data_IF_300279209142
#
_entry.id   IF_300279209142
#
_cell.length_a   1.000
_cell.length_b   1.000
_cell.length_c   1.000
_cell.angle_alpha   90.00
_cell.angle_beta   90.00
_cell.angle_gamma   90.00
#
_symmetry.space_group_name_H-M   'P 1'
#
loop_
_entity.id
_entity.type
_entity.pdbx_description
1 polymer ?
#
# COMPACT_ATOMS: atom_id res chain seq x y z
N UNK A 1 -10.80 -16.86 1.52
CA UNK A 1 -10.16 -17.77 2.07
C UNK A 1 -8.71 -17.16 2.31
N UNK A 2 -8.04 -18.21 3.14
CA UNK A 2 -6.88 -17.66 3.86
C UNK A 2 -6.12 -18.63 3.63
N UNK A 3 -4.69 -18.73 2.95
CA UNK A 3 -4.11 -19.49 2.76
C UNK A 3 -3.00 -19.57 4.20
N UNK A 4 -3.29 -21.00 5.14
CA UNK A 4 -2.54 -20.90 6.67
C UNK A 4 -1.27 -21.60 6.65
N UNK A 5 0.22 -21.00 6.66
CA UNK A 5 1.37 -21.44 7.27
C UNK A 5 1.18 -21.81 8.50
N UNK A 6 1.77 -22.85 8.38
CA UNK A 6 1.90 -23.86 10.01
C UNK A 6 2.92 -23.08 10.88
N UNK A 7 2.35 -21.47 11.07
CA UNK A 7 3.15 -20.73 12.64
C UNK A 7 2.17 -21.02 13.53
N UNK A 8 2.44 -21.55 14.53
CA UNK A 8 2.33 -21.41 16.10
C UNK A 8 2.27 -19.82 16.86
N UNK A 9 1.04 -19.22 16.70
CA UNK A 9 0.92 -17.79 17.42
C UNK A 9 0.52 -17.93 19.03
N UNK A 10 1.32 -16.87 19.74
CA UNK A 10 0.95 -17.36 20.79
C UNK A 10 -0.30 -16.07 21.69
N UNK A 11 -1.30 -16.37 21.53
CA UNK A 11 -2.31 -16.28 21.45
C UNK A 11 -2.45 -14.71 23.26
N UNK A 12 -1.51 -15.20 23.97
CA UNK A 12 -1.08 -14.48 25.13
C UNK A 12 0.02 -13.14 25.00
N UNK A 13 0.78 -13.45 23.58
CA UNK A 13 1.95 -12.32 23.24
C UNK A 13 1.23 -11.58 22.24
N UNK A 14 0.26 -10.40 22.87
CA UNK A 14 -0.10 -9.56 21.86
C UNK A 14 0.71 -8.03 22.46
N UNK A 15 0.40 -7.33 21.53
CA UNK A 15 1.11 -5.98 21.47
C UNK A 15 0.15 -5.30 21.03
N UNK A 16 -0.07 -3.48 21.24
CA UNK A 16 -0.95 -2.66 20.53
C UNK A 16 -0.04 -2.30 19.15
N UNK A 17 -0.73 -2.07 18.24
CA UNK A 17 -0.52 -1.53 16.71
C UNK A 17 -1.21 -0.53 16.38
N UNK A 18 -0.83 0.45 15.47
CA UNK A 18 -1.65 1.02 14.45
C UNK A 18 -1.23 0.86 12.90
N UNK A 19 -2.20 0.85 12.12
CA UNK A 19 -1.82 0.89 10.49
C UNK A 19 -1.72 2.11 10.01
N UNK A 20 -0.46 2.30 9.44
CA UNK A 20 0.23 3.25 9.05
C UNK A 20 0.63 3.35 7.24
N UNK A 21 0.15 4.58 6.93
CA UNK A 21 0.99 4.02 5.08
C UNK A 21 2.51 3.40 5.15
N UNK A 22 2.38 2.84 3.78
CA UNK A 22 3.69 2.61 3.55
C UNK A 22 4.51 3.39 2.89
N UNK A 23 5.37 4.07 4.02
CA UNK A 23 5.73 5.12 3.30
C UNK A 23 6.49 5.36 1.36
N UNK A 24 7.33 3.55 1.47
CA UNK A 24 7.70 3.52 0.21
C UNK A 24 6.55 3.44 -1.07
N UNK A 25 5.40 3.54 -0.75
CA UNK A 25 4.34 3.34 -1.84
C UNK A 25 3.58 4.69 -1.60
N UNK A 26 4.03 5.75 -0.72
CA UNK A 26 3.20 7.30 -0.66
C UNK A 26 4.15 8.22 -1.63
N UNK A 27 3.44 9.07 -2.29
CA UNK A 27 4.32 10.09 -3.01
C UNK A 27 3.97 11.30 -2.17
N UNK A 28 4.70 12.57 -1.64
CA UNK A 28 4.40 13.47 -1.46
C UNK A 28 4.61 14.21 -2.78
N UNK A 29 3.63 15.18 -3.42
CA UNK A 29 3.55 16.23 -4.42
C UNK A 29 3.96 17.51 -3.69
N UNK A 30 5.01 17.70 -4.11
CA UNK A 30 5.44 18.92 -3.54
C UNK A 30 6.14 19.72 -5.10
N UNK A 31 5.48 21.08 -4.92
CA UNK A 31 6.11 22.07 -6.30
C UNK A 31 7.70 22.22 -6.70
N UNK A 32 8.60 22.43 -7.58
CA UNK A 32 10.01 22.93 -7.18
C UNK A 32 9.87 24.20 -7.64
N UNK A 33 8.77 25.04 -8.22
CA UNK A 33 8.94 26.33 -8.44
C UNK A 33 7.06 26.82 -8.06
N UNK A 34 7.17 28.32 -7.65
CA UNK A 34 6.26 28.80 -7.15
C UNK A 34 5.05 28.94 -8.50
N UNK A 35 4.11 28.50 -8.29
CA UNK A 35 2.87 28.39 -9.13
C UNK A 35 1.16 28.54 -8.12
N UNK A 36 0.45 28.57 -9.02
CA UNK A 36 -1.17 29.17 -8.71
C UNK A 36 -1.83 27.78 -9.23
N UNK A 37 -2.48 27.74 -8.53
CA UNK A 37 -3.82 26.66 -8.42
C UNK A 37 -4.86 27.24 -9.21
N UNK A 38 -5.44 26.43 -10.93
CA UNK A 38 -6.14 26.95 -11.53
C UNK A 38 -7.60 26.26 -11.73
N UNK A 39 -7.34 24.62 -11.43
CA UNK A 39 -8.54 24.12 -11.31
C UNK A 39 -8.20 22.64 -10.52
N UNK A 40 -9.04 22.36 -10.01
CA UNK A 40 -8.93 20.94 -8.86
C UNK A 40 -9.99 19.54 -9.76
N UNK A 41 -9.24 18.97 -10.11
CA UNK A 41 -9.82 17.54 -11.03
C UNK A 41 -10.18 16.03 -9.68
N UNK A 42 -9.81 15.95 -8.63
CA UNK A 42 -9.65 15.26 -7.71
C UNK A 42 -10.15 15.78 -5.81
N UNK A 43 -10.57 14.96 -5.25
CA UNK A 43 -10.97 14.95 -3.77
C UNK A 43 -10.22 13.85 -3.18
N UNK A 44 -10.26 14.45 -1.60
CA UNK A 44 -9.43 13.58 -0.65
C UNK A 44 -10.37 12.12 -0.78
N UNK A 45 -9.93 11.20 -0.60
CA UNK A 45 -10.63 9.89 -0.83
C UNK A 45 -10.68 9.29 -1.85
N UNK A 46 -10.23 9.84 -2.66
CA UNK A 46 -10.74 9.27 -4.47
C UNK A 46 -9.32 8.64 -4.82
N UNK A 47 -9.96 7.33 -5.30
CA UNK A 47 -8.78 6.56 -6.06
C UNK A 47 -8.43 7.43 -7.42
N UNK A 48 -6.97 7.41 -8.08
CA UNK A 48 -6.65 7.82 -9.20
C UNK A 48 -5.57 6.95 -9.85
N UNK A 49 -5.35 6.99 -11.54
CA UNK A 49 -4.86 5.87 -11.84
C UNK A 49 -3.78 6.98 -12.42
N UNK A 50 -2.59 6.55 -12.88
CA UNK A 50 -1.31 6.94 -13.08
C UNK A 50 -1.91 7.61 -14.24
N UNK A 51 -1.25 8.95 -14.52
CA UNK A 51 -1.57 9.73 -15.65
C UNK A 51 -3.16 10.53 -15.50
N UNK A 52 -3.64 9.95 -14.31
CA UNK A 52 -4.93 11.01 -14.19
C UNK A 52 -4.75 12.45 -13.73
N UNK A 53 -5.72 13.59 -14.60
CA UNK A 53 -5.10 14.59 -14.10
C UNK A 53 -5.84 15.06 -12.62
N UNK A 54 -4.85 15.35 -11.09
CA UNK A 54 -5.12 15.77 -10.33
C UNK A 54 -5.87 17.53 -10.17
N UNK A 55 -4.42 18.16 -10.66
CA UNK A 55 -5.08 19.99 -10.64
C UNK A 55 -4.23 20.37 -12.17
N UNK A 56 -4.70 21.46 -12.49
CA UNK A 56 -4.09 22.59 -13.27
C UNK A 56 -3.97 23.29 -12.53
N UNK A 57 -2.48 23.78 -12.66
CA UNK A 57 -1.62 24.78 -12.55
C UNK A 57 -0.70 25.37 -13.25
N UNK A 58 -0.60 26.50 -12.79
CA UNK A 58 0.50 27.42 -13.89
C UNK A 58 0.50 28.36 -13.21
N UNK A 59 1.06 29.95 -13.51
CA UNK A 59 1.70 31.13 -12.96
C UNK A 59 2.71 31.39 -13.81
N UNK A 60 3.39 32.58 -12.93
CA UNK A 60 4.40 33.13 -13.84
C UNK A 60 5.63 32.39 -14.22
N UNK A 61 6.25 31.85 -13.24
CA UNK A 61 7.36 30.94 -12.71
C UNK A 61 6.85 29.94 -13.61
N UNK A 62 5.93 29.42 -14.14
CA UNK A 62 5.57 27.75 -14.72
C UNK A 62 5.72 28.32 -15.91
N UNK A 63 5.02 29.73 -16.28
CA UNK A 63 5.18 30.11 -17.62
C UNK A 63 6.33 30.54 -18.24
N UNK A 64 7.60 31.04 -17.77
CA UNK A 64 8.85 31.51 -17.66
C UNK A 64 9.71 30.00 -18.12
N UNK A 65 9.44 29.13 -17.10
CA UNK A 65 10.42 28.08 -17.65
C UNK A 65 9.51 26.93 -18.62
N UNK A 66 8.06 27.43 -18.97
CA UNK A 66 7.65 26.81 -20.09
C UNK A 66 8.56 27.42 -21.44
N UNK A 67 8.57 29.07 -21.42
CA UNK A 67 9.16 29.67 -22.26
C UNK A 67 10.55 29.46 -22.62
N UNK A 68 11.17 29.34 -21.72
CA UNK A 68 12.91 29.14 -21.86
C UNK A 68 13.18 27.95 -22.42
N UNK A 69 11.96 26.74 -22.18
CA UNK A 69 12.79 25.81 -22.87
C UNK A 69 12.20 25.76 -24.15
N UNK A 70 10.95 26.36 -24.66
CA UNK A 70 10.59 26.44 -25.85
C UNK A 70 11.65 27.20 -26.66
N UNK A 71 12.25 28.19 -25.99
CA UNK A 71 13.23 28.67 -26.67
C UNK A 71 14.71 28.16 -26.99
N UNK A 72 15.08 26.90 -25.88
CA UNK A 72 16.14 26.36 -25.94
C UNK A 72 15.86 25.34 -27.10
N UNK A 73 14.81 24.47 -26.96
CA UNK A 73 14.72 23.45 -27.88
C UNK A 73 14.59 23.76 -29.09
N UNK A 74 13.61 24.95 -29.48
CA UNK A 74 13.96 25.32 -31.07
C UNK A 74 14.97 25.59 -31.47
N UNK A 75 16.13 26.35 -30.60
CA UNK A 75 17.64 26.69 -30.94
C UNK A 75 17.91 25.47 -31.46
N UNK A 76 18.06 24.11 -30.52
CA UNK A 76 18.79 22.97 -30.46
C UNK A 76 17.82 22.29 -31.91
N UNK A 77 16.96 22.16 -32.21
CA UNK A 77 16.41 22.10 -33.50
C UNK A 77 16.53 22.44 -34.29
N UNK A 78 17.11 23.98 -34.55
CA UNK A 78 17.44 24.44 -35.42
C UNK A 78 18.81 23.82 -35.98
N UNK A 79 19.78 23.91 -34.85
CA UNK A 79 21.31 23.60 -34.68
C UNK A 79 21.17 21.79 -35.42
N UNK A 80 20.39 21.24 -35.30
CA UNK A 80 20.30 19.79 -35.59
C UNK A 80 19.82 19.32 -37.20
N UNK A 81 19.37 20.90 -37.70
CA UNK A 81 18.69 20.34 -38.99
C UNK A 81 20.62 21.48 -39.87
N UNK A 82 21.18 21.85 -39.21
CA UNK A 82 21.75 22.59 -39.77
C UNK A 82 23.16 21.65 -40.36
N UNK A 83 23.97 21.77 -41.49
CA UNK A 83 24.74 20.60 -42.07
C UNK A 83 25.83 20.56 -41.31
N UNK A 84 26.85 19.26 -41.15
CA UNK A 84 28.06 19.08 -40.79
C UNK A 84 29.28 20.23 -41.42
N UNK A 85 29.12 21.21 -40.18
CA UNK A 85 30.09 22.62 -40.66
C UNK A 85 30.28 23.39 -40.30
N UNK A 86 28.83 24.23 -40.12
CA UNK A 86 28.52 25.21 -40.17
C UNK A 86 28.71 25.76 -38.48
N UNK A 87 28.66 24.94 -37.70
CA UNK A 87 28.62 24.70 -36.23
C UNK A 87 29.57 23.68 -35.75
N UNK A 88 30.56 24.84 -34.54
CA UNK A 88 31.64 23.99 -34.05
C UNK A 88 30.86 22.67 -33.40
N UNK A 89 31.73 21.57 -32.95
CA UNK A 89 31.23 20.43 -31.83
C UNK A 89 31.03 21.01 -30.48
N UNK A 90 31.34 22.23 -29.90
CA UNK A 90 31.22 22.45 -28.73
C UNK A 90 29.92 23.24 -28.76
N UNK A 91 29.60 24.36 -29.69
CA UNK A 91 28.93 24.99 -29.71
C UNK A 91 27.42 24.09 -29.91
N UNK A 92 27.31 23.14 -30.25
CA UNK A 92 26.57 21.85 -30.69
C UNK A 92 26.12 21.47 -29.04
N UNK A 93 26.88 21.11 -28.08
CA UNK A 93 27.02 20.30 -27.29
C UNK A 93 26.63 21.16 -26.28
N UNK A 94 26.85 22.76 -26.12
CA UNK A 94 26.76 23.47 -25.21
C UNK A 94 24.53 24.11 -25.56
N UNK A 95 24.15 24.27 -27.07
CA UNK A 95 22.74 23.98 -27.03
C UNK A 95 21.99 22.83 -26.62
N UNK A 96 22.67 21.46 -26.86
CA UNK A 96 21.96 20.36 -26.60
C UNK A 96 22.20 20.39 -25.38
N UNK A 97 22.91 20.58 -24.19
CA UNK A 97 23.12 20.61 -23.16
C UNK A 97 22.20 21.61 -22.26
N UNK A 98 22.06 22.71 -22.92
CA UNK A 98 20.93 23.36 -22.38
C UNK A 98 19.23 23.36 -22.70
N UNK A 99 18.95 22.79 -23.83
CA UNK A 99 17.88 22.04 -23.79
C UNK A 99 17.69 21.08 -23.29
N UNK A 100 18.20 20.54 -22.66
CA UNK A 100 18.29 19.56 -21.67
C UNK A 100 17.96 19.97 -20.80
N UNK A 101 18.60 20.77 -19.80
CA UNK A 101 18.43 21.60 -18.70
C UNK A 101 17.08 21.96 -18.60
N UNK A 102 16.11 22.90 -19.44
CA UNK A 102 15.59 23.14 -19.65
C UNK A 102 14.37 22.47 -19.49
N UNK A 103 14.79 21.27 -20.20
CA UNK A 103 13.82 20.32 -19.95
C UNK A 103 13.79 19.51 -18.54
N UNK A 104 14.21 18.75 -17.93
CA UNK A 104 14.54 18.72 -16.44
C UNK A 104 13.89 19.49 -15.76
N UNK A 105 14.31 20.86 -15.44
CA UNK A 105 13.61 21.93 -15.07
C UNK A 105 12.16 21.54 -15.01
N UNK A 106 11.63 21.26 -16.03
CA UNK A 106 9.71 21.16 -16.56
C UNK A 106 9.32 19.69 -15.92
N UNK A 107 10.13 18.93 -16.19
CA UNK A 107 10.42 17.40 -15.42
C UNK A 107 10.37 17.86 -14.07
N UNK A 108 11.26 18.28 -13.13
CA UNK A 108 11.10 18.67 -11.49
C UNK A 108 9.97 18.88 -11.24
N UNK A 109 8.80 19.77 -12.30
CA UNK A 109 8.00 20.09 -11.73
C UNK A 109 7.03 19.17 -11.81
N UNK A 110 6.85 18.15 -12.45
CA UNK A 110 6.37 17.14 -12.52
C UNK A 110 5.14 17.42 -13.96
N UNK A 111 6.06 18.13 -14.36
CA UNK A 111 4.93 18.17 -16.48
C UNK A 111 5.51 16.92 -16.91
N UNK A 112 4.58 16.24 -17.60
CA UNK A 112 4.84 15.15 -18.44
C UNK A 112 5.46 14.92 -19.58
N UNK A 113 6.39 13.92 -20.06
CA UNK A 113 7.09 14.06 -21.32
C UNK A 113 6.29 14.64 -22.29
N UNK A 114 5.04 14.07 -22.26
CA UNK A 114 4.11 14.37 -23.28
C UNK A 114 3.64 16.17 -23.22
N UNK A 115 3.44 16.64 -22.25
CA UNK A 115 3.09 17.98 -22.39
C UNK A 115 4.65 19.21 -22.54
N UNK A 116 5.34 18.22 -21.98
CA UNK A 116 6.64 19.21 -22.73
C UNK A 116 6.83 18.95 -24.10
N UNK A 117 6.55 18.19 -24.79
CA UNK A 117 6.83 17.82 -26.08
C UNK A 117 5.76 18.78 -26.80
N UNK A 118 4.58 18.81 -25.96
CA UNK A 118 2.76 19.69 -26.62
C UNK A 118 3.47 21.44 -27.00
N UNK A 119 4.54 21.34 -25.73
CA UNK A 119 5.04 23.13 -25.72
C UNK A 119 5.65 23.57 -26.91
N UNK A 120 6.32 22.47 -27.29
CA UNK A 120 7.28 23.13 -28.75
C UNK A 120 6.56 23.50 -30.27
N UNK A 121 5.35 22.65 -30.12
CA UNK A 121 4.64 22.75 -31.40
C UNK A 121 3.30 23.88 -31.24
N UNK A 122 3.21 24.07 -29.43
CA UNK A 122 1.64 25.24 -29.25
C UNK A 122 2.23 25.87 -28.63
N UNK A 123 2.40 27.12 -28.83
CA UNK A 123 3.05 27.93 -28.08
C UNK A 123 1.85 28.82 -27.06
N UNK A 124 0.58 28.82 -27.47
CA UNK A 124 -0.72 28.92 -26.52
C UNK A 124 -0.91 28.14 -25.72
N UNK A 125 -0.16 27.06 -25.34
CA UNK A 125 -0.09 26.00 -24.27
C UNK A 125 0.86 26.66 -23.06
N UNK A 126 1.31 27.85 -23.04
CA UNK A 126 2.49 28.48 -22.06
C UNK A 126 1.45 29.16 -21.33
N UNK A 127 1.63 28.51 -20.08
CA UNK A 127 1.73 29.07 -18.95
C UNK A 127 0.49 28.53 -17.66
N UNK A 128 0.44 27.08 -18.35
CA UNK A 128 -0.33 26.24 -17.52
C UNK A 128 0.25 24.80 -17.69
N UNK A 129 0.29 23.90 -17.19
CA UNK A 129 -0.31 22.32 -17.19
C UNK A 129 -1.02 21.51 -16.45
N UNK A 130 -1.43 20.33 -16.56
CA UNK A 130 -2.21 19.62 -16.04
C UNK A 130 -1.38 18.59 -15.31
N UNK A 131 -1.35 18.63 -13.41
CA UNK A 131 -0.34 17.91 -12.94
C UNK A 131 -0.58 16.90 -12.83
N UNK A 132 -0.25 15.54 -13.18
CA UNK A 132 -0.89 14.19 -13.22
C UNK A 132 -0.62 13.30 -12.34
N UNK A 133 -0.94 12.20 -12.01
CA UNK A 133 -0.50 11.32 -10.98
C UNK A 133 0.31 10.33 -11.36
N UNK A 134 1.51 10.38 -10.79
CA UNK A 134 2.77 10.23 -10.56
C UNK A 134 2.44 8.00 -10.31
N UNK A 135 1.68 7.88 -9.64
CA UNK A 135 1.19 6.59 -9.13
C UNK A 135 -0.19 6.31 -9.33
N UNK A 136 -0.80 5.03 -9.44
CA UNK A 136 -2.03 4.40 -9.23
C UNK A 136 -2.11 4.83 -7.18
N UNK A 137 -3.38 5.01 -6.90
CA UNK A 137 -3.38 5.28 -5.45
C UNK A 137 -4.54 6.26 -4.74
N UNK A 138 -4.45 6.18 -3.51
CA UNK A 138 -5.34 7.62 -3.16
C UNK A 138 -5.07 8.25 -3.14
N UNK A 139 -6.11 9.75 -3.12
CA UNK A 139 -5.46 10.80 -3.09
C UNK A 139 -5.99 10.69 -1.56
N UNK A 140 -4.68 10.83 -0.44
CA UNK A 140 -5.27 11.03 1.56
C UNK A 140 -4.69 12.08 2.14
N UNK A 141 -4.14 13.20 1.04
CA UNK A 141 -4.34 14.49 1.67
C UNK A 141 -4.21 15.80 0.20
N UNK A 142 -5.04 16.35 0.52
CA UNK A 142 -5.15 17.56 -0.43
C UNK A 142 -5.08 18.86 0.34
N UNK A 143 -4.17 19.47 0.25
CA UNK A 143 -4.18 21.30 1.35
C UNK A 143 -4.09 22.49 -0.37
N UNK A 144 -4.76 21.71 -1.51
CA UNK A 144 -4.67 22.81 -2.22
C UNK A 144 -6.10 23.38 -2.34
N UNK A 145 -5.91 24.92 -2.89
CA UNK A 145 -7.20 25.58 -2.98
C UNK A 145 -7.28 26.49 -4.27
N UNK A 146 -8.12 26.34 -5.27
CA UNK A 146 -8.21 27.07 -6.41
C UNK A 146 -7.99 28.24 -5.42
N UNK A 147 -7.04 29.05 -6.90
CA UNK A 147 -6.48 30.55 -6.39
C UNK A 147 -5.60 30.31 -5.80
N UNK A 148 -4.91 29.66 -5.07
CA UNK A 148 -4.00 29.74 -3.95
C UNK A 148 -2.55 29.75 -5.08
N UNK A 149 -1.95 30.63 -4.52
CA UNK A 149 0.11 30.38 -4.86
C UNK A 149 0.37 30.20 -3.59
N UNK A 150 1.32 28.65 -4.10
CA UNK A 150 1.91 27.75 -3.31
C UNK A 150 3.30 28.07 -3.61
N UNK A 151 3.70 28.30 -2.66
CA UNK A 151 5.87 28.51 -2.90
C UNK A 151 6.13 26.81 -2.92
N UNK A 152 7.27 27.21 -3.86
CA UNK A 152 8.70 25.97 -4.30
C UNK A 152 8.45 25.22 -2.86
N UNK A 153 8.48 24.18 -2.65
CA UNK A 153 8.55 23.02 -1.22
C UNK A 153 7.52 23.06 -0.73
N UNK A 154 6.34 23.91 -0.70
CA UNK A 154 5.25 23.48 0.24
C UNK A 154 4.55 22.34 -0.16
N UNK A 155 4.32 20.66 0.58
CA UNK A 155 3.87 19.94 0.14
C UNK A 155 2.56 20.17 0.01
N UNK A 156 1.70 19.36 -1.28
CA UNK A 156 0.20 19.81 -2.23
C UNK A 156 -0.09 18.68 -1.97
N UNK A 157 -0.06 17.92 -2.10
CA UNK A 157 -0.89 16.42 -2.50
C UNK A 157 -0.30 15.66 -1.67
N UNK A 158 -0.78 14.19 -1.25
CA UNK A 158 -0.19 13.14 -0.79
C UNK A 158 -0.88 11.86 -1.43
N UNK A 159 -0.75 11.32 -2.52
CA UNK A 159 -0.89 9.92 -3.32
C UNK A 159 -0.50 8.72 -2.56
N UNK A 160 -1.49 7.91 -2.05
CA UNK A 160 -0.66 6.04 -1.60
C UNK A 160 -1.28 4.89 -2.28
N UNK A 161 -0.17 4.09 -2.79
CA UNK A 161 -1.30 3.22 -2.77
C UNK A 161 -1.45 2.10 -1.78
N UNK A 162 -2.33 1.88 -1.38
CA UNK A 162 -2.77 1.53 -0.41
C UNK A 162 -3.01 -0.28 -0.43
N UNK A 163 -2.43 -1.28 -1.51
CA UNK A 163 -2.37 -2.58 -1.79
C UNK A 163 -1.72 -3.50 -1.11
N UNK A 164 -0.46 -2.38 0.19
CA UNK A 164 0.16 -2.59 1.73
C UNK A 164 -0.10 -1.60 2.43
N UNK A 165 -0.40 -2.23 3.61
CA UNK A 165 -0.13 -0.88 4.75
C UNK A 165 1.26 -1.39 5.44
N UNK A 166 1.73 -0.30 6.83
CA UNK A 166 2.80 -0.72 7.30
C UNK A 166 2.10 -0.94 8.82
N UNK A 167 2.39 -1.56 9.99
CA UNK A 167 1.78 -1.80 10.78
C UNK A 167 3.14 -1.24 12.16
N UNK A 168 2.22 -0.42 12.87
CA UNK A 168 3.86 -0.02 13.64
C UNK A 168 3.19 -0.64 15.17
N UNK A 169 3.54 -1.48 15.84
CA UNK A 169 3.32 -2.59 16.87
C UNK A 169 4.73 -1.92 17.77
N UNK A 170 3.75 -1.84 19.29
CA UNK A 170 4.86 -1.33 20.30
C UNK A 170 4.97 -2.81 21.20
N UNK A 171 6.16 -3.51 21.10
CA UNK A 171 6.72 -4.47 21.73
C UNK A 171 7.50 -3.96 23.07
N UNK A 172 6.84 -4.71 24.42
CA UNK A 172 7.84 -4.92 25.43
C UNK A 172 9.41 -5.44 25.03
N UNK A 173 10.40 -5.26 25.91
CA UNK A 173 11.64 -5.82 25.50
C UNK A 173 11.34 -6.96 25.79
N UNK A 174 10.98 -8.05 26.58
CA UNK A 174 10.96 -9.24 26.47
C UNK A 174 9.86 -9.70 25.38
N UNK A 175 8.67 -9.29 24.62
CA UNK A 175 8.82 -9.73 23.48
C UNK A 175 9.66 -9.66 22.44
N UNK A 176 10.24 -8.26 22.46
CA UNK A 176 10.83 -7.95 21.10
C UNK A 176 12.12 -8.71 20.78
N UNK A 177 12.71 -9.14 22.10
CA UNK A 177 13.42 -10.30 22.12
C UNK A 177 13.03 -11.85 21.39
N UNK A 178 11.94 -11.93 21.31
CA UNK A 178 11.02 -13.19 20.59
C UNK A 178 11.02 -13.25 18.98
N UNK A 179 11.47 -11.88 18.54
CA UNK A 179 11.14 -11.46 17.30
C UNK A 179 12.31 -11.42 16.49
N UNK A 180 12.31 -11.37 15.26
CA UNK A 180 13.47 -11.12 14.63
C UNK A 180 12.87 -10.22 12.79
N UNK A 181 13.82 -9.85 12.32
CA UNK A 181 13.40 -9.54 10.66
C UNK A 181 13.11 -11.30 10.02
N UNK A 182 11.84 -10.46 9.20
CA UNK A 182 11.38 -11.72 8.51
C UNK A 182 10.27 -12.71 9.10
N UNK A 183 10.12 -12.47 10.74
CA UNK A 183 9.04 -13.24 11.61
C UNK A 183 7.84 -12.86 11.18
N UNK A 184 7.01 -14.02 10.50
CA UNK A 184 6.05 -13.71 10.39
C UNK A 184 4.75 -13.49 12.00
N UNK A 185 4.13 -12.77 11.60
CA UNK A 185 2.79 -12.09 13.05
C UNK A 185 1.36 -11.86 12.11
N UNK A 186 0.78 -12.12 12.81
CA UNK A 186 -0.84 -12.06 12.94
C UNK A 186 -1.39 -10.86 13.29
N UNK A 187 -1.70 -9.84 12.49
CA UNK A 187 -2.23 -8.52 12.61
C UNK A 187 -3.92 -8.44 12.73
N UNK A 188 -4.37 -8.37 13.73
CA UNK A 188 -6.02 -8.40 14.09
C UNK A 188 -6.50 -6.64 13.85
N UNK A 189 -7.41 -6.22 13.08
CA UNK A 189 -8.15 -5.36 12.92
C UNK A 189 -9.36 -5.10 13.05
N UNK A 190 -10.38 -4.73 14.86
CA UNK A 190 -11.32 -5.62 14.91
C UNK A 190 -11.81 -6.69 14.33
N UNK A 191 -12.73 -7.23 13.67
CA UNK A 191 -13.11 -8.83 13.45
C UNK A 191 -12.35 -9.31 12.23
N UNK A 192 -11.40 -8.13 11.56
CA UNK A 192 -10.53 -8.96 10.33
C UNK A 192 -9.08 -9.25 11.01
N UNK A 193 -8.81 -10.37 10.29
CA UNK A 193 -7.20 -10.80 10.20
C UNK A 193 -6.77 -10.90 9.44
N UNK A 194 -5.10 -10.97 9.25
CA UNK A 194 -4.30 -10.51 8.03
C UNK A 194 -3.08 -11.23 8.60
N UNK A 195 -2.33 -11.75 7.89
CA UNK A 195 -0.80 -12.20 8.40
C UNK A 195 -0.02 -10.99 7.82
N UNK A 196 0.88 -10.89 8.17
CA UNK A 196 1.94 -9.95 8.27
C UNK A 196 3.90 -10.13 8.43
N UNK A 197 4.36 -10.01 8.04
CA UNK A 197 6.04 -9.85 8.40
C UNK A 197 6.83 -8.86 8.89
N UNK A 198 7.65 -8.81 9.42
CA UNK A 198 7.79 -8.06 10.53
C UNK A 198 9.27 -7.57 9.15
N UNK A 199 9.74 -6.39 9.06
CA UNK A 199 10.30 -5.43 8.18
C UNK A 199 11.60 -4.63 8.86
N UNK A 200 11.20 -3.99 10.06
CA UNK A 200 11.95 -3.51 10.57
C UNK A 200 11.90 -3.78 12.43
N UNK A 201 13.23 -2.98 13.24
CA UNK A 201 12.61 -3.09 14.20
C UNK A 201 13.55 -1.76 14.86
N UNK A 202 13.13 -1.10 15.94
CA UNK A 202 13.81 0.01 16.25
C UNK A 202 14.99 -0.15 17.10
N UNK A 203 16.00 0.42 16.95
CA UNK A 203 16.97 -0.20 17.91
C UNK A 203 17.35 1.09 19.14
N UNK A 204 16.07 1.83 19.79
CA UNK A 204 15.95 2.70 20.57
C UNK A 204 14.60 2.04 21.37
N UNK A 205 14.59 2.11 22.55
CA UNK A 205 13.43 1.86 23.52
C UNK A 205 12.68 3.34 24.00
N UNK A 206 11.43 3.39 23.20
CA UNK A 206 10.81 4.60 23.52
C UNK A 206 10.72 5.28 25.27
N UNK A 207 11.34 6.07 25.75
CA UNK A 207 11.48 6.17 27.18
C UNK A 207 10.07 6.70 27.97
N UNK A 208 9.36 6.51 27.28
CA UNK A 208 8.23 7.00 27.61
C UNK A 208 6.93 5.96 28.21
N UNK A 209 6.96 5.02 26.98
CA UNK A 209 6.10 3.89 26.79
C UNK A 209 7.09 2.63 27.63
N UNK A 210 8.22 2.66 27.29
CA UNK A 210 9.32 1.79 27.75
C UNK A 210 9.17 0.48 26.47
N UNK A 211 8.70 0.62 25.41
CA UNK A 211 8.50 -0.53 24.30
C UNK A 211 9.34 -0.11 23.33
N UNK A 212 9.88 -1.23 22.55
CA UNK A 212 10.99 -1.47 21.30
C UNK A 212 9.89 -1.41 20.01
N UNK A 213 9.79 -0.26 19.15
CA UNK A 213 8.75 -0.08 18.07
C UNK A 213 9.23 -1.29 17.01
N UNK A 214 8.30 -1.98 16.20
CA UNK A 214 8.62 -3.14 15.28
C UNK A 214 7.62 -2.76 14.35
N UNK A 215 8.48 -2.54 13.15
CA UNK A 215 7.29 -2.39 11.79
C UNK A 215 6.92 -3.85 10.52
N UNK A 216 5.42 -3.71 10.59
CA UNK A 216 5.05 -5.59 9.95
C UNK A 216 4.43 -4.83 8.69
N UNK A 217 4.79 -5.27 7.57
CA UNK A 217 4.46 -5.23 6.23
C UNK A 217 3.15 -6.22 6.08
N UNK A 218 2.24 -5.82 5.69
CA UNK A 218 0.59 -6.62 5.62
C UNK A 218 0.45 -6.10 4.36
N UNK A 219 0.21 -6.73 3.89
CA UNK A 219 -1.12 -7.04 2.14
C UNK A 219 -2.46 -6.17 2.64
N UNK A 220 -2.87 -5.90 1.57
CA UNK A 220 -4.25 -4.94 1.59
C UNK A 220 -5.37 -5.12 0.76
N UNK A 221 -5.32 -6.21 -0.10
CA UNK A 221 -5.83 -6.39 -1.59
C UNK A 221 -7.60 -5.79 -1.78
N UNK A 222 -7.73 -5.68 -0.96
CA UNK A 222 -9.25 -5.21 -0.81
C UNK A 222 -9.32 -3.65 -0.48
N UNK A 223 -8.07 -3.06 -0.11
CA UNK A 223 -8.31 -1.64 0.54
C UNK A 223 -9.40 -1.40 1.35
N UNK A 224 -9.61 -3.01 2.71
CA UNK A 224 -10.61 -2.60 3.05
C UNK A 224 -10.20 -2.47 4.96
N UNK A 225 -8.96 -2.07 5.25
CA UNK A 225 -8.18 -1.19 5.99
C UNK A 225 -7.34 0.07 6.20
N UNK A 226 -7.72 0.63 6.81
CA UNK A 226 -7.09 2.44 6.43
C UNK A 226 -5.99 2.38 7.67
N UNK A 227 -5.04 3.46 7.08
CA UNK A 227 -4.01 4.33 8.03
C UNK A 227 -4.85 4.89 9.31
N UNK A 228 -4.63 4.69 10.56
CA UNK A 228 -4.80 5.37 11.53
C UNK A 228 -5.76 4.02 12.16
N UNK A 229 -6.36 2.75 11.86
CA UNK A 229 -6.92 2.03 12.76
C UNK A 229 -6.01 1.58 13.59
N UNK A 230 -6.72 1.27 14.74
CA UNK A 230 -5.97 0.68 15.92
C UNK A 230 -5.97 -0.89 15.33
N UNK A 231 -4.72 -1.48 15.68
CA UNK A 231 -4.77 -3.18 15.30
C UNK A 231 -3.91 -3.70 16.32
N UNK A 232 -4.08 -5.22 17.04
CA UNK A 232 -3.32 -5.84 17.89
C UNK A 232 -2.09 -6.52 16.99
N UNK A 233 -0.92 -6.77 17.30
CA UNK A 233 -0.28 -7.93 16.73
C UNK A 233 -0.15 -9.04 17.77
N UNK A 234 0.25 -10.43 17.12
CA UNK A 234 0.38 -11.29 17.64
C UNK A 234 1.48 -12.49 17.05
N UNK A 235 2.49 -12.48 18.39
CA UNK A 235 3.77 -12.81 18.22
C UNK A 235 3.82 -14.35 18.16
N UNK A 236 4.62 -14.89 16.78
CA UNK A 236 4.73 -16.43 16.81
C UNK A 236 5.64 -17.01 18.03
N UNK A 237 4.67 -18.36 18.72
CA UNK A 237 5.21 -18.73 19.48
C UNK A 237 6.42 -19.51 19.77
N UNK A 238 7.21 -19.55 20.85
CA UNK A 238 8.75 -20.13 20.53
C UNK A 238 8.62 -21.28 20.35
N UNK A 239 9.61 -21.78 18.92
CA UNK A 239 9.73 -22.96 18.60
C UNK A 239 10.40 -23.92 19.66
N UNK A 240 10.46 -24.14 21.08
CA UNK A 240 10.67 -25.32 21.92
C UNK A 240 9.90 -25.99 22.41
N UNK A 241 8.55 -25.14 22.61
CA UNK A 241 7.66 -26.55 23.46
C UNK A 241 6.57 -26.58 22.80
N UNK A 242 6.36 -27.97 21.99
CA UNK A 242 5.24 -28.43 21.87
C UNK A 242 3.86 -27.93 20.55
N UNK A 243 3.38 -28.96 19.54
CA UNK A 243 3.01 -29.38 18.71
C UNK A 243 2.75 -27.91 17.57
N UNK A 244 2.96 -27.97 16.05
CA UNK A 244 2.31 -27.05 15.18
C UNK A 244 0.84 -27.08 15.40
N UNK A 245 0.44 -26.12 15.08
CA UNK A 245 -1.19 -25.43 15.26
C UNK A 245 -1.12 -24.26 14.42
N UNK A 246 -2.85 -23.89 14.35
CA UNK A 246 -2.85 -22.84 13.20
C UNK A 246 -3.75 -22.09 14.54
N UNK A 247 -3.86 -20.66 14.46
CA UNK A 247 -4.51 -19.15 14.67
C UNK A 247 -5.87 -19.27 13.46
N UNK A 248 -6.85 -19.86 13.79
CA UNK A 248 -7.83 -19.16 12.56
C UNK A 248 -8.89 -17.93 13.08
N UNK A 249 -9.73 -17.36 13.43
CA UNK A 249 -10.97 -16.78 13.45
C UNK A 249 -11.22 -17.63 14.10
N UNK A 250 -12.42 -17.41 14.86
CA UNK A 250 -13.60 -17.82 15.56
C UNK A 250 -14.64 -18.04 14.39
N UNK A 251 -15.00 -17.45 13.58
CA UNK A 251 -15.44 -17.75 12.30
C UNK A 251 -15.31 -18.53 11.52
N UNK A 252 -14.26 -18.85 11.40
CA UNK A 252 -13.96 -20.59 10.56
C UNK A 252 -14.45 -21.70 11.25
N UNK A 253 -14.72 -21.77 12.50
CA UNK A 253 -15.16 -22.51 13.64
C UNK A 253 -16.25 -23.16 13.07
N UNK A 254 -17.02 -24.56 12.58
CA UNK A 254 -18.31 -25.00 13.01
C UNK A 254 -18.10 -26.17 13.49
N UNK A 255 -19.18 -26.87 14.12
CA UNK A 255 -19.10 -27.42 14.72
C UNK A 255 -19.77 -28.73 13.76
N UNK A 256 -19.40 -30.18 13.60
CA UNK A 256 -19.70 -31.56 12.97
C UNK A 256 -21.57 -31.61 13.46
N UNK A 257 -21.58 -32.69 12.91
CA UNK A 257 -23.37 -33.26 13.59
C UNK A 257 -23.37 -33.86 14.88
N UNK A 258 -21.80 -34.69 15.32
CA UNK A 258 -21.47 -35.13 16.31
C UNK A 258 -21.18 -34.46 17.51
N UNK A 259 -20.60 -33.01 17.14
CA UNK A 259 -20.49 -31.67 17.69
C UNK A 259 -19.01 -31.58 17.97
N UNK A 260 -18.22 -32.23 17.10
CA UNK A 260 -16.91 -31.58 17.04
C UNK A 260 -16.40 -30.66 16.76
N UNK A 261 -15.53 -30.10 16.81
CA UNK A 261 -14.92 -28.56 16.24
C UNK A 261 -14.50 -28.72 14.76
N UNK A 262 -15.06 -28.46 13.91
CA UNK A 262 -14.14 -28.54 12.55
C UNK A 262 -13.93 -26.82 11.19
N UNK A 263 -13.10 -27.14 10.74
CA UNK A 263 -12.80 -25.87 9.62
C UNK A 263 -13.18 -26.61 8.04
N UNK A 264 -13.57 -25.42 7.32
CA UNK A 264 -14.05 -25.78 5.84
C UNK A 264 -12.23 -25.59 5.31
N UNK A 265 -11.87 -26.89 4.12
CA UNK A 265 -10.68 -26.39 3.64
C UNK A 265 -11.22 -26.56 1.97
N UNK A 266 -10.21 -25.99 1.11
CA UNK A 266 -10.57 -26.53 -0.12
C UNK A 266 -9.75 -27.29 -0.77
N UNK A 267 -10.63 -28.32 -1.50
CA UNK A 267 -10.49 -29.80 -2.17
C UNK A 267 -10.81 -29.97 -3.48
N UNK A 268 -10.29 -30.38 -4.28
CA UNK A 268 -10.82 -30.99 -5.51
C UNK A 268 -11.75 -29.93 -6.35
N UNK A 269 -11.87 -28.58 -6.26
CA UNK A 269 -12.58 -27.72 -6.22
C UNK A 269 -13.68 -27.58 -6.05
N UNK A 270 -14.24 -27.97 -4.57
CA UNK A 270 -15.16 -27.28 -3.84
C UNK A 270 -14.30 -27.30 -2.30
N UNK A 271 -15.66 -27.70 -1.43
CA UNK A 271 -14.69 -27.55 0.33
C UNK A 271 -15.23 -29.03 1.30
N UNK A 272 -14.11 -29.06 1.67
CA UNK A 272 -14.56 -30.52 2.58
C UNK A 272 -14.04 -29.77 4.17
N UNK A 273 -15.03 -30.52 5.18
CA UNK A 273 -15.13 -30.53 6.19
C UNK A 273 -13.75 -31.39 7.01
N UNK A 274 -12.91 -30.59 7.50
CA UNK A 274 -11.87 -31.52 8.85
C UNK A 274 -12.17 -31.00 9.79
N UNK A 275 -12.18 -31.78 10.93
CA UNK A 275 -12.51 -31.98 11.88
C UNK A 275 -10.92 -31.45 12.79
N UNK A 276 -10.93 -30.39 13.41
CA UNK A 276 -9.98 -29.90 14.58
C UNK A 276 -10.25 -30.11 15.70
N UNK A 277 -8.83 -30.29 16.75
CA UNK A 277 -8.99 -29.67 18.17
C UNK A 277 -8.61 -28.28 18.73
N UNK A 278 -9.68 -27.46 18.71
CA UNK A 278 -10.01 -26.67 19.63
C UNK A 278 -8.67 -26.35 20.74
N UNK A 279 -7.44 -26.18 20.97
CA UNK A 279 -6.51 -26.50 22.01
C UNK A 279 -6.94 -24.79 22.95
N UNK A 280 -6.65 -24.03 22.31
CA UNK A 280 -6.85 -22.05 22.91
C UNK A 280 -7.64 -21.20 22.35
N UNK A 281 -8.62 -20.57 23.36
CA UNK A 281 -9.64 -19.47 22.60
C UNK A 281 -9.82 -18.37 23.16
N UNK A 282 -8.88 -17.46 22.46
CA UNK A 282 -9.11 -16.17 23.28
C UNK A 282 -9.16 -14.99 22.00
N UNK A 283 -9.83 -14.00 22.67
CA UNK A 283 -10.32 -12.68 21.63
C UNK A 283 -10.87 -12.75 20.79
N UNK A 284 -11.43 -14.00 20.13
CA UNK A 284 -12.30 -14.39 19.12
C UNK A 284 -11.82 -15.25 17.80
N UNK A 285 -10.10 -15.69 18.45
CA UNK A 285 -9.31 -15.93 17.58
C UNK A 285 -8.82 -17.69 18.26
N UNK A 286 -8.87 -18.75 17.76
CA UNK A 286 -8.91 -19.78 18.09
C UNK A 286 -7.71 -20.87 17.57
N UNK A 287 -6.83 -21.15 18.78
CA UNK A 287 -5.80 -22.13 18.46
C UNK A 287 -6.19 -23.50 17.91
N UNK A 288 -5.73 -24.00 17.12
CA UNK A 288 -6.45 -25.10 16.60
C UNK A 288 -5.33 -26.53 15.83
N UNK A 289 -5.25 -27.96 16.27
CA UNK A 289 -4.61 -28.91 15.94
C UNK A 289 -5.42 -29.62 14.88
N UNK A 290 -4.64 -30.13 13.95
CA UNK A 290 -5.37 -31.16 13.07
C UNK A 290 -5.21 -30.97 11.43
N UNK A 291 -5.04 -29.96 11.08
CA UNK A 291 -4.56 -29.46 9.26
C UNK A 291 -3.26 -29.70 9.44
N UNK A 292 -3.24 -29.74 7.96
CA UNK A 292 -1.99 -30.41 7.33
C UNK A 292 -1.04 -28.68 6.97
N UNK A 293 0.04 -28.39 6.91
CA UNK A 293 0.59 -26.94 6.60
C UNK A 293 0.12 -26.64 5.41
N UNK A 294 0.63 -25.49 5.14
CA UNK A 294 -0.16 -24.76 3.54
C UNK A 294 -1.85 -25.21 2.93
N UNK A 295 -2.67 -25.39 4.02
CA UNK A 295 -3.54 -25.80 3.45
C UNK A 295 -4.59 -24.26 3.74
N UNK A 296 -5.11 -24.14 2.66
CA UNK A 296 -6.37 -22.77 2.31
C UNK A 296 -7.51 -23.20 3.43
N UNK A 297 -7.41 -22.46 3.97
CA UNK A 297 -9.13 -22.37 5.24
C UNK A 297 -9.98 -21.45 4.72
N UNK A 298 -11.32 -21.80 4.68
CA UNK A 298 -12.60 -20.73 5.15
C UNK A 298 -12.28 -20.07 5.85
N UNK A 299 -11.77 -18.77 6.30
CA UNK A 299 -11.99 -17.85 7.45
C UNK A 299 -13.06 -16.81 7.22
N UNK A 300 -14.07 -16.95 6.29
CA UNK A 300 -15.35 -16.41 6.63
C UNK A 300 -16.43 -16.99 5.86
N UNK A 301 -17.86 -17.07 6.67
CA UNK A 301 -19.04 -17.74 5.62
C UNK A 301 -18.87 -19.36 5.83
N UNK A 302 -18.32 -20.16 7.00
CA UNK A 302 -18.07 -21.41 7.45
C UNK A 302 -19.36 -21.83 7.64
N UNK A 303 -19.95 -21.30 8.24
CA UNK A 303 -21.58 -21.37 8.79
C UNK A 303 -22.38 -21.57 7.39
N UNK A 304 -21.96 -20.92 6.37
CA UNK A 304 -22.69 -21.17 5.12
C UNK A 304 -22.45 -22.76 4.72
N UNK A 305 -21.03 -22.83 4.48
CA UNK A 305 -20.86 -24.20 4.23
C UNK A 305 -21.44 -25.09 4.70
N UNK A 306 -21.40 -25.38 6.42
CA UNK A 306 -22.10 -26.49 7.15
C UNK A 306 -23.47 -26.46 7.30
N UNK A 307 -24.32 -25.48 7.26
CA UNK A 307 -25.72 -25.41 6.58
C UNK A 307 -26.00 -26.05 4.89
N UNK A 308 -24.91 -25.82 3.69
CA UNK A 308 -25.18 -26.63 2.97
C UNK A 308 -25.23 -28.29 3.13
N UNK A 309 -23.63 -28.50 4.34
CA UNK A 309 -23.31 -29.77 3.72
C UNK A 309 -24.50 -30.38 4.96
N UNK A 310 -25.37 -30.04 5.84
CA UNK A 310 -26.07 -30.52 6.10
C UNK A 310 -27.38 -30.98 5.39
N UNK A 311 -28.07 -30.23 4.83
CA UNK A 311 -29.05 -30.15 3.68
C UNK A 311 -28.48 -31.01 2.95
N UNK A 312 -27.28 -31.43 2.37
CA UNK A 312 -26.61 -32.35 1.59
C UNK A 312 -27.17 -33.84 2.30
N UNK A 313 -26.84 -34.15 3.29
CA UNK A 313 -26.81 -35.58 4.05
C UNK A 313 -28.07 -35.95 4.51
N UNK A 314 -29.25 -34.85 4.37
CA UNK A 314 -29.96 -35.22 4.20
C UNK A 314 -31.06 -35.98 2.98
N UNK A 315 -30.60 -36.92 2.48
CA UNK A 315 -30.82 -38.02 1.71
C UNK A 315 -32.29 -38.22 1.67
N UNK A 316 -33.55 -38.01 1.45
CA UNK A 316 -35.02 -38.76 1.68
C UNK A 316 -35.03 -39.56 0.93
N UNK A 317 -34.70 -41.07 1.15
CA UNK A 317 -34.94 -42.24 1.35
C UNK A 317 -35.66 -42.50 2.37
N UNK A 318 -36.23 -42.67 2.38
CA UNK A 318 -37.70 -43.21 2.79
C UNK A 318 -39.21 -43.75 2.21
N UNK A 319 -39.21 -44.19 0.86
CA UNK A 319 -40.65 -44.46 0.33
C UNK A 319 -41.47 -45.58 1.02
#
# INVERSE_FOLDING_TARGET
>A
MAQLSATAFNLQAVATAQLVVDKDKTITIAPQLDMQVLKRHVVPGQQVQKGQPLLTIGGADIAAAQADYVNAATEWDRIKRMSKGTISASQRMQTEVNAELKRAILQSVMMSKQQIAELATSPSSIGQFQLLAPINGRVQQDIATVGQVLTAGTPLMQLTDESYLWVEAELTPLQADQVNMGTDVLVRVGSRTREGVIIGRSHEINSQTRTEQVLVRMANPGHDLHAGEFAELYLAANQGAEPLGFIVPDAALTRSGDGDWQVFIEQDGGFSAVEVSVVERQRGLSFIRGLVPQTRVVVSGAFFLASEQAKSGFDIHNH
#
